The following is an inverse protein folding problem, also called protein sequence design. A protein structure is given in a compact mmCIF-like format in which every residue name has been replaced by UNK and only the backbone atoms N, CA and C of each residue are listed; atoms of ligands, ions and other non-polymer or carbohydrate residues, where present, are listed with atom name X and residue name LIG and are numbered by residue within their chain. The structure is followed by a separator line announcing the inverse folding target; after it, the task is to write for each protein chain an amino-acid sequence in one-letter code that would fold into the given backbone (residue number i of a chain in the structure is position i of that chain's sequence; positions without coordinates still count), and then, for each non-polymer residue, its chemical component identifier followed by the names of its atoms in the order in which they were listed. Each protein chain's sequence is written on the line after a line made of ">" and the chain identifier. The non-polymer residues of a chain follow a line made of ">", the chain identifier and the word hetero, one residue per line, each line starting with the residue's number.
data_IF_104839541985
#
_entry.id   IF_104839541985
#
_cell.length_a   1.000
_cell.length_b   1.000
_cell.length_c   1.000
_cell.angle_alpha   90.00
_cell.angle_beta   90.00
_cell.angle_gamma   90.00
#
_symmetry.space_group_name_H-M   'P 1'
#
loop_
_entity.id
_entity.type
_entity.pdbx_description
1 polymer ?
#
# COMPACT_ATOMS: atom_id res chain seq x y z
N UNK A 1 -32.13 -6.62 6.43
CA UNK A 1 -30.74 -5.79 6.31
C UNK A 1 -31.07 -4.64 5.73
N UNK A 2 -31.33 -3.30 6.51
CA UNK A 2 -31.73 -1.95 6.35
C UNK A 2 -30.60 -1.19 5.70
N UNK A 3 -29.85 -1.68 4.49
CA UNK A 3 -28.51 -0.87 4.61
C UNK A 3 -29.74 0.14 2.88
N UNK A 4 -30.03 1.22 3.75
CA UNK A 4 -30.51 2.30 2.90
C UNK A 4 -29.69 3.10 1.96
N UNK A 5 -28.67 2.62 0.98
CA UNK A 5 -28.02 2.88 0.46
C UNK A 5 -28.81 3.55 -1.37
N UNK A 6 -29.88 4.61 -1.24
CA UNK A 6 -30.60 4.30 -2.50
C UNK A 6 -29.87 5.71 -3.18
N UNK A 7 -30.41 5.78 -4.43
CA UNK A 7 -29.68 6.69 -5.07
C UNK A 7 -29.34 7.93 -5.14
N UNK A 8 -30.51 8.62 -4.05
CA UNK A 8 -30.57 9.80 -3.39
C UNK A 8 -29.38 9.51 -2.38
N UNK A 9 -28.67 9.09 -1.56
CA UNK A 9 -27.98 9.26 -0.55
C UNK A 9 -26.77 9.32 -1.53
N UNK A 10 -26.79 8.67 -2.16
CA UNK A 10 -25.48 8.25 -3.59
C UNK A 10 -25.07 9.46 -3.86
N UNK A 11 -25.80 10.16 -4.33
CA UNK A 11 -26.03 11.67 -4.70
C UNK A 11 -25.59 12.89 -3.92
N UNK A 12 -26.39 12.51 -2.85
CA UNK A 12 -25.50 13.77 -1.32
C UNK A 12 -24.39 13.44 -1.34
N UNK A 13 -23.89 12.13 -0.96
CA UNK A 13 -22.64 11.59 -1.25
C UNK A 13 -21.75 12.08 -1.88
N UNK A 14 -22.07 12.34 -3.38
CA UNK A 14 -21.49 12.76 -4.28
C UNK A 14 -21.16 14.42 -4.45
N UNK A 15 -22.59 14.97 -4.18
CA UNK A 15 -22.15 16.58 -3.35
C UNK A 15 -21.04 16.83 -2.62
N UNK A 16 -20.68 15.85 -1.87
CA UNK A 16 -19.53 15.97 -1.00
C UNK A 16 -18.49 16.45 -1.73
N UNK A 17 -18.28 16.19 -2.62
CA UNK A 17 -17.16 16.20 -3.32
C UNK A 17 -17.09 17.31 -4.85
N UNK A 18 -18.15 17.31 -4.64
CA UNK A 18 -18.46 18.65 -5.03
C UNK A 18 -17.95 19.84 -4.61
N UNK A 19 -18.38 20.13 -2.61
CA UNK A 19 -17.98 21.34 -1.82
C UNK A 19 -16.23 20.57 -1.90
N UNK A 20 -15.77 19.97 -2.25
CA UNK A 20 -13.97 19.34 -2.08
C UNK A 20 -13.45 20.40 -3.43
N UNK A 21 -13.92 19.98 -4.26
CA UNK A 21 -13.47 20.82 -5.69
C UNK A 21 -13.72 22.39 -5.52
N UNK A 22 -15.31 22.77 -5.04
CA UNK A 22 -15.25 24.55 -4.80
C UNK A 22 -14.12 24.77 -3.68
N UNK A 23 -13.94 24.30 -2.45
CA UNK A 23 -12.84 24.54 -1.82
C UNK A 23 -11.59 24.58 -2.81
N UNK A 24 -11.33 23.39 -3.42
CA UNK A 24 -9.75 23.63 -3.67
C UNK A 24 -9.67 24.39 -4.77
N UNK A 25 -11.02 24.84 -5.73
CA UNK A 25 -10.68 25.64 -6.74
C UNK A 25 -10.84 27.35 -5.92
N UNK A 26 -11.46 27.68 -4.79
CA UNK A 26 -11.37 29.01 -3.88
C UNK A 26 -9.80 28.89 -3.47
N UNK A 27 -9.12 27.90 -2.91
CA UNK A 27 -7.84 28.21 -2.56
C UNK A 27 -6.81 27.78 -3.39
N UNK A 28 -7.42 28.05 -4.86
CA UNK A 28 -6.31 27.34 -5.80
C UNK A 28 -5.10 26.47 -5.86
N UNK A 29 -5.65 25.03 -5.10
CA UNK A 29 -4.99 24.12 -4.70
C UNK A 29 -4.33 23.15 -5.85
N UNK A 30 -4.64 23.48 -7.12
CA UNK A 30 -4.17 23.41 -8.45
C UNK A 30 -4.75 21.38 -8.69
N UNK A 31 -5.60 20.87 -7.67
CA UNK A 31 -6.12 19.50 -7.55
C UNK A 31 -7.45 19.32 -8.04
N UNK A 32 -8.05 20.33 -8.87
CA UNK A 32 -9.54 19.85 -9.62
C UNK A 32 -9.09 19.04 -10.50
N UNK A 33 -8.29 18.66 -11.41
CA UNK A 33 -8.08 17.66 -12.65
C UNK A 33 -7.66 16.54 -12.12
N UNK A 34 -6.94 16.40 -11.11
CA UNK A 34 -6.81 15.24 -9.88
C UNK A 34 -7.87 14.59 -9.19
N UNK A 35 -8.82 15.09 -8.86
CA UNK A 35 -10.27 15.18 -8.03
C UNK A 35 -11.33 14.57 -9.23
N UNK A 36 -11.20 15.31 -10.16
CA UNK A 36 -12.22 14.87 -10.88
C UNK A 36 -11.97 13.69 -11.51
N UNK A 37 -10.75 13.49 -12.13
CA UNK A 37 -10.33 12.56 -12.96
C UNK A 37 -10.15 11.38 -11.63
N UNK A 38 -9.65 11.67 -10.70
CA UNK A 38 -9.22 10.60 -9.68
C UNK A 38 -11.08 9.63 -9.36
N UNK A 39 -11.77 10.29 -9.05
CA UNK A 39 -13.18 10.26 -8.84
C UNK A 39 -14.29 9.34 -10.22
N UNK A 40 -14.19 9.91 -11.43
CA UNK A 40 -14.33 9.14 -12.37
C UNK A 40 -13.48 8.03 -12.76
N UNK A 41 -12.15 7.81 -12.10
CA UNK A 41 -11.88 6.79 -12.15
C UNK A 41 -11.99 5.83 -11.01
N UNK A 42 -12.80 6.06 -10.01
CA UNK A 42 -12.59 5.04 -9.11
C UNK A 42 -14.14 4.89 -9.63
N UNK A 43 -14.97 5.44 -9.52
CA UNK A 43 -16.33 4.66 -10.01
C UNK A 43 -16.19 4.14 -11.02
N UNK A 44 -15.56 4.12 -12.41
CA UNK A 44 -15.57 2.88 -13.25
C UNK A 44 -14.76 1.85 -13.11
N UNK A 45 -13.53 2.04 -12.06
CA UNK A 45 -12.96 0.85 -11.68
C UNK A 45 -13.76 0.10 -10.77
N UNK A 46 -14.21 0.61 -10.14
CA UNK A 46 -15.20 0.09 -8.67
C UNK A 46 -15.83 -1.09 -9.53
N UNK A 47 -16.93 -0.58 -10.26
CA UNK A 47 -17.88 -1.05 -11.66
C UNK A 47 -17.18 -2.16 -12.15
N UNK A 48 -16.35 -1.86 -12.53
CA UNK A 48 -15.55 -3.34 -13.44
C UNK A 48 -15.08 -4.39 -12.55
N UNK A 49 -14.41 -3.83 -11.74
CA UNK A 49 -13.81 -4.56 -10.67
C UNK A 49 -14.59 -5.54 -9.88
N UNK A 50 -15.56 -5.09 -9.90
CA UNK A 50 -16.78 -5.67 -9.10
C UNK A 50 -17.44 -6.80 -10.08
N UNK A 51 -17.76 -6.88 -11.26
CA UNK A 51 -18.29 -7.41 -11.97
C UNK A 51 -17.31 -8.69 -12.28
N UNK A 52 -16.00 -8.03 -12.11
CA UNK A 52 -15.12 -9.44 -12.65
C UNK A 52 -14.80 -9.97 -11.24
N UNK A 53 -14.91 -9.85 -10.26
CA UNK A 53 -14.69 -10.34 -9.42
C UNK A 53 -16.31 -11.70 -8.89
N UNK A 54 -17.11 -11.03 -9.29
CA UNK A 54 -18.38 -11.94 -9.58
C UNK A 54 -17.87 -12.80 -10.58
N UNK A 55 -17.44 -12.39 -11.48
CA UNK A 55 -17.52 -13.92 -12.49
C UNK A 55 -16.64 -14.61 -11.52
N UNK A 56 -15.16 -13.96 -11.29
CA UNK A 56 -14.06 -15.07 -10.84
C UNK A 56 -14.76 -16.12 -9.51
N UNK A 57 -15.23 -15.51 -8.83
CA UNK A 57 -15.56 -16.47 -7.66
C UNK A 57 -16.32 -17.03 -7.77
N UNK A 58 -17.30 -17.21 -9.21
CA UNK A 58 -18.22 -18.33 -9.49
C UNK A 58 -17.42 -19.30 -10.41
N UNK A 59 -16.24 -18.87 -11.16
CA UNK A 59 -15.31 -19.84 -11.96
C UNK A 59 -14.19 -20.99 -11.16
N UNK A 60 -13.86 -20.37 -9.69
CA UNK A 60 -13.36 -20.98 -8.97
C UNK A 60 -11.93 -21.41 -9.29
N UNK A 61 -11.56 -20.84 -10.19
CA UNK A 61 -10.13 -21.28 -10.69
C UNK A 61 -9.30 -20.96 -10.25
N UNK A 62 -8.04 -21.45 -9.81
CA UNK A 62 -6.51 -21.34 -9.20
C UNK A 62 -6.24 -20.56 -10.21
N UNK A 63 -5.81 -20.90 -11.67
CA UNK A 63 -5.12 -19.78 -12.50
C UNK A 63 -5.88 -18.26 -12.93
N UNK A 64 -6.79 -18.06 -12.31
CA UNK A 64 -7.61 -16.72 -12.42
C UNK A 64 -7.58 -16.21 -10.93
N UNK A 65 -7.42 -16.84 -10.03
CA UNK A 65 -6.90 -16.15 -9.15
C UNK A 65 -5.49 -15.77 -8.81
N UNK A 66 -4.88 -16.73 -9.17
CA UNK A 66 -3.00 -16.12 -9.17
C UNK A 66 -2.97 -14.74 -10.46
N UNK A 67 -3.57 -14.75 -11.47
CA UNK A 67 -3.38 -13.80 -12.39
C UNK A 67 -3.99 -12.85 -11.75
N UNK A 68 -5.15 -12.22 -10.95
CA UNK A 68 -5.58 -11.39 -10.71
C UNK A 68 -4.96 -10.98 -9.48
N UNK A 69 -4.33 -11.67 -8.59
CA UNK A 69 -3.40 -11.86 -7.83
C UNK A 69 -2.01 -10.73 -8.23
N UNK A 70 -1.46 -11.02 -9.52
CA UNK A 70 -0.48 -10.93 -10.00
C UNK A 70 -0.99 -9.64 -10.64
N UNK A 71 -2.18 -9.27 -11.25
CA UNK A 71 -2.81 -8.07 -11.57
C UNK A 71 -2.37 -7.18 -10.35
N UNK A 72 -2.99 -7.46 -9.46
CA UNK A 72 -2.91 -6.24 -8.55
C UNK A 72 -1.31 -6.29 -7.91
N UNK A 73 -0.50 -6.94 -7.75
CA UNK A 73 0.97 -6.46 -7.19
C UNK A 73 1.44 -5.69 -8.52
N UNK A 74 1.66 -6.21 -9.78
CA UNK A 74 2.14 -5.54 -10.84
C UNK A 74 1.34 -3.50 -10.67
N UNK A 75 0.15 -3.63 -10.15
CA UNK A 75 -0.34 -2.00 -10.72
C UNK A 75 -0.13 -1.68 -9.13
N UNK A 76 0.19 -1.96 -8.13
CA UNK A 76 0.74 -1.82 -7.10
C UNK A 76 2.18 -1.32 -6.93
N UNK A 77 3.28 -1.71 -7.94
CA UNK A 77 4.22 -1.82 -7.69
C UNK A 77 4.45 -0.87 -8.83
N UNK A 78 3.59 -0.52 -9.76
CA UNK A 78 3.48 0.52 -11.08
C UNK A 78 3.08 1.46 -10.30
N UNK A 79 2.48 1.88 -9.14
CA UNK A 79 1.79 2.79 -8.69
C UNK A 79 2.90 3.32 -7.22
N UNK A 80 3.79 2.89 -6.69
CA UNK A 80 4.91 2.41 -5.88
C UNK A 80 6.12 3.06 -6.61
N UNK A 81 6.39 2.84 -7.93
CA UNK A 81 7.36 3.45 -9.04
C UNK A 81 7.26 5.23 -9.11
N UNK A 82 5.77 5.48 -9.50
CA UNK A 82 5.67 6.83 -9.65
C UNK A 82 6.25 7.54 -8.16
N UNK A 83 6.39 7.57 -7.06
CA UNK A 83 6.32 7.82 -6.08
C UNK A 83 7.93 8.22 -5.77
N UNK A 84 8.99 7.03 -6.47
CA UNK A 84 10.55 7.44 -6.12
C UNK A 84 10.84 7.84 -7.38
N UNK A 85 10.81 9.08 -8.21
CA UNK A 85 11.47 9.72 -9.11
C UNK A 85 13.25 9.62 -8.94
N UNK A 86 13.58 9.17 -10.06
CA UNK A 86 15.46 9.65 -9.80
C UNK A 86 16.00 7.97 -9.35
N UNK A 87 14.91 6.64 -9.12
CA UNK A 87 15.68 5.24 -8.73
C UNK A 87 15.52 4.79 -9.88
N UNK A 88 16.43 4.35 -10.24
CA UNK A 88 16.87 3.39 -11.39
C UNK A 88 16.07 2.04 -11.14
N UNK A 89 15.56 1.21 -12.07
CA UNK A 89 14.67 -0.27 -12.04
C UNK A 89 13.49 -0.05 -10.72
N UNK A 90 12.86 1.20 -10.35
CA UNK A 90 12.09 1.36 -9.33
C UNK A 90 10.84 0.54 -9.46
N UNK A 91 10.55 0.31 -10.27
CA UNK A 91 9.28 -1.09 -10.72
C UNK A 91 9.43 -2.08 -10.65
N UNK A 92 11.18 -2.82 -10.75
CA UNK A 92 11.62 -4.21 -10.44
C UNK A 92 11.80 -4.27 -8.45
N UNK A 93 12.21 -3.53 -8.20
CA UNK A 93 12.39 -3.19 -7.06
C UNK A 93 10.98 -3.47 -6.29
N UNK A 94 9.75 -2.42 -6.49
CA UNK A 94 8.72 -2.46 -5.86
C UNK A 94 8.03 -3.61 -6.17
N UNK A 95 8.26 -4.45 -7.48
CA UNK A 95 7.97 -5.75 -7.68
C UNK A 95 7.90 -6.37 -7.23
N UNK A 96 9.45 -6.68 -6.95
CA UNK A 96 9.71 -7.73 -6.22
C UNK A 96 9.34 -7.80 -4.17
N UNK A 97 9.70 -6.34 -4.01
CA UNK A 97 9.30 -6.35 -2.66
C UNK A 97 7.79 -6.14 -2.46
N UNK A 98 6.82 -6.05 -2.96
CA UNK A 98 5.17 -6.29 -3.22
C UNK A 98 5.35 -7.57 -3.26
N UNK A 99 5.85 -8.33 -3.94
CA UNK A 99 5.58 -9.83 -4.19
C UNK A 99 5.84 -10.50 -3.10
N UNK A 100 7.17 -10.38 -2.40
CA UNK A 100 7.78 -10.94 -1.41
C UNK A 100 6.89 -10.66 -0.29
N UNK A 101 6.94 -9.58 -0.23
CA UNK A 101 5.41 -9.07 1.42
C UNK A 101 4.14 -9.65 0.96
N UNK A 102 3.69 -9.56 -0.26
CA UNK A 102 2.39 -10.30 -0.27
C UNK A 102 2.32 -11.83 -0.26
N UNK A 103 3.47 -12.51 -0.48
CA UNK A 103 3.22 -14.03 -0.43
C UNK A 103 4.47 -14.74 0.69
N UNK A 104 4.65 -13.79 1.50
CA UNK A 104 5.63 -14.62 2.75
C UNK A 104 4.29 -14.14 3.54
N UNK A 105 3.76 -13.36 3.96
CA UNK A 105 1.86 -12.50 4.54
C UNK A 105 1.12 -13.79 4.43
N UNK A 106 0.60 -13.80 2.86
CA UNK A 106 -0.34 -14.63 2.80
C UNK A 106 -0.12 -16.61 2.78
N UNK A 107 1.14 -16.65 2.77
CA UNK A 107 1.62 -18.09 2.89
C UNK A 107 2.03 -17.99 4.43
N UNK A 108 2.17 -17.73 5.29
CA UNK A 108 1.57 -18.03 6.63
C UNK A 108 0.53 -17.87 7.19
N UNK A 109 -0.75 -16.99 6.20
CA UNK A 109 -1.99 -17.25 6.75
C UNK A 109 -2.35 -18.15 6.52
N UNK A 110 -2.11 -19.10 5.10
CA UNK A 110 -2.41 -20.37 4.88
C UNK A 110 -2.18 -21.46 5.30
N UNK A 111 -0.79 -21.34 5.87
CA UNK A 111 -0.11 -22.68 6.67
C UNK A 111 -0.78 -22.68 8.16
N UNK A 112 -1.37 -21.21 8.12
CA UNK A 112 -1.32 -21.73 9.82
C UNK A 112 -3.23 -21.83 9.89
N UNK A 113 -3.87 -21.90 8.46
CA UNK A 113 -5.26 -22.24 8.80
C UNK A 113 -6.62 -21.08 8.99
N UNK A 114 -5.59 -19.72 8.73
CA UNK A 114 -6.41 -19.08 9.22
C UNK A 114 -7.33 -18.13 8.08
N UNK A 115 -6.52 -18.45 6.75
CA UNK A 115 -7.34 -18.23 5.27
C UNK A 115 -7.47 -19.49 4.45
N UNK A 116 -8.47 -19.41 4.23
CA UNK A 116 -8.74 -20.67 3.09
C UNK A 116 -8.38 -19.98 1.25
N UNK A 117 -7.57 -21.37 1.01
CA UNK A 117 -6.91 -20.99 -0.71
C UNK A 117 -8.28 -21.00 -1.12
N UNK A 118 -9.05 -20.07 -1.71
CA UNK A 118 -10.27 -19.83 -1.98
C UNK A 118 -10.03 -17.98 -2.48
N UNK A 119 -10.49 -18.01 -3.82
CA UNK A 119 -10.52 -16.72 -4.52
C UNK A 119 -11.33 -15.12 -3.97
N UNK A 120 -12.34 -15.88 -3.06
CA UNK A 120 -13.01 -14.79 -2.02
C UNK A 120 -12.52 -14.12 -1.16
N UNK A 121 -11.35 -15.07 -0.46
CA UNK A 121 -10.50 -14.26 0.35
C UNK A 121 -9.33 -13.83 -0.05
N UNK A 122 -8.65 -14.79 -1.09
CA UNK A 122 -7.21 -14.60 -1.53
C UNK A 122 -6.79 -13.31 -2.15
N UNK A 123 -8.29 -12.95 -3.31
CA UNK A 123 -8.00 -11.41 -4.14
C UNK A 123 -8.44 -10.24 -3.48
N UNK A 124 -9.08 -10.02 -2.41
CA UNK A 124 -9.28 -9.19 -1.12
C UNK A 124 -7.80 -8.59 -0.57
N UNK A 125 -7.52 -9.89 0.40
CA UNK A 125 -6.52 -9.94 1.24
C UNK A 125 -4.90 -9.84 0.17
N UNK A 126 -4.79 -10.47 -0.40
CA UNK A 126 -4.06 -10.14 -1.54
C UNK A 126 -3.60 -8.46 -2.35
N UNK A 127 -5.14 -7.90 -2.30
CA UNK A 127 -5.52 -6.31 -2.78
C UNK A 127 -5.16 -5.45 -1.50
N UNK A 128 -5.42 -5.80 -0.05
CA UNK A 128 -5.22 -5.30 1.23
C UNK A 128 -3.53 -5.14 1.21
N UNK A 129 -2.96 -6.32 0.90
CA UNK A 129 -1.75 -6.17 1.84
C UNK A 129 -0.57 -5.45 0.44
N UNK A 130 -0.91 -5.39 -0.86
CA UNK A 130 -0.19 -5.06 -2.21
C UNK A 130 -0.63 -3.83 -2.09
N UNK A 131 -1.99 -2.81 -1.64
CA UNK A 131 -2.07 -1.77 -1.67
C UNK A 131 -1.34 -0.82 -0.09
N UNK A 132 -1.33 -1.76 0.86
CA UNK A 132 -0.70 -0.96 2.32
C UNK A 132 1.12 -1.38 1.89
N UNK A 133 1.83 -2.30 1.32
CA UNK A 133 3.04 -2.15 0.91
C UNK A 133 3.45 -1.28 -0.26
N UNK A 134 2.34 -1.08 -0.99
CA UNK A 134 2.77 0.00 -2.28
C UNK A 134 2.92 1.82 -1.53
N UNK A 135 1.61 1.41 -1.02
CA UNK A 135 2.02 2.88 0.25
C UNK A 135 3.26 3.37 1.18
N UNK A 136 3.46 2.23 2.17
CA UNK A 136 4.89 2.42 2.87
C UNK A 136 6.23 2.60 1.64
N UNK A 137 5.92 2.02 0.45
CA UNK A 137 7.43 1.28 -0.17
C UNK A 137 7.78 3.01 -1.00
N UNK A 138 6.19 3.67 -1.17
CA UNK A 138 6.32 4.69 -2.30
C UNK A 138 6.47 6.19 -1.24
N UNK A 139 6.31 6.07 -0.22
CA UNK A 139 7.22 7.08 1.22
C UNK A 139 8.06 6.79 1.33
N UNK A 140 8.35 5.43 1.28
CA UNK A 140 9.85 5.19 1.87
C UNK A 140 11.08 5.45 0.89
N UNK A 141 10.65 5.70 -0.47
CA UNK A 141 11.04 6.22 -1.59
C UNK A 141 10.99 7.79 -1.64
N UNK A 142 10.12 7.97 -1.35
CA UNK A 142 10.00 9.68 -1.21
C UNK A 142 11.07 10.31 -0.07
N UNK A 143 11.20 9.16 1.19
CA UNK A 143 12.29 9.90 2.26
C UNK A 143 13.39 9.53 2.02
N UNK A 144 13.88 8.59 0.69
CA UNK A 144 15.22 7.83 0.76
C UNK A 144 15.78 9.54 -0.30
N UNK A 145 14.88 9.83 -1.28
CA UNK A 145 15.44 10.92 -2.39
C UNK A 145 14.97 12.13 -1.35
N UNK A 146 14.78 12.37 -0.59
CA UNK A 146 14.74 13.87 0.64
C UNK A 146 16.20 13.39 1.20
N UNK A 147 16.17 12.50 2.06
CA UNK A 147 17.63 11.97 2.88
C UNK A 147 18.43 12.10 2.43
N UNK A 148 18.47 11.46 1.01
CA UNK A 148 20.34 12.08 0.28
C UNK A 148 20.47 12.68 -0.55
N UNK A 149 19.41 13.64 -0.68
CA UNK A 149 19.47 15.01 -1.45
C UNK A 149 20.22 16.02 0.29
N UNK A 150 19.08 15.77 0.83
CA UNK A 150 19.35 16.86 2.17
C UNK A 150 20.86 16.39 3.03
N UNK A 151 21.51 14.90 3.21
CA UNK A 151 22.50 14.34 3.90
C UNK A 151 23.58 14.57 3.04
N UNK A 152 23.29 14.63 1.41
CA UNK A 152 24.62 14.32 0.24
C UNK A 152 25.97 14.87 0.58
N UNK A 153 26.33 15.84 1.78
CA UNK A 153 27.45 16.39 1.98
C UNK A 153 28.36 15.34 3.19
N UNK A 154 27.25 15.09 4.35
CA UNK A 154 27.19 13.98 5.39
C UNK A 154 27.80 12.57 4.65
N UNK A 155 27.14 12.48 3.73
CA UNK A 155 27.27 10.79 2.84
C UNK A 155 29.37 10.73 2.17
N UNK A 156 28.86 11.97 1.77
CA UNK A 156 30.57 11.82 0.81
C UNK A 156 31.87 12.26 1.79
N UNK A 157 31.47 12.86 2.86
CA UNK A 157 32.65 12.82 4.05
C UNK A 157 33.01 11.39 4.50
N UNK A 158 32.00 10.61 4.74
CA UNK A 158 31.86 8.97 5.40
C UNK A 158 32.73 8.57 4.64
N UNK A 159 32.36 8.57 2.61
CA UNK A 159 33.12 7.44 2.08
C UNK A 159 34.50 8.04 1.73
N UNK A 160 34.57 9.55 1.78
CA UNK A 160 35.89 10.03 1.69
C UNK A 160 36.92 9.22 3.08
N UNK A 161 36.54 9.14 3.99
CA UNK A 161 37.05 8.56 4.85
C UNK A 161 36.96 6.98 5.35
N UNK A 162 36.92 6.07 3.92
CA UNK A 162 36.46 5.12 3.89
C UNK A 162 35.66 4.23 4.31
N UNK A 163 34.32 5.05 4.57
CA UNK A 163 33.29 3.82 5.00
C UNK A 163 32.50 3.48 3.91
N UNK A 164 31.93 2.08 3.85
CA UNK A 164 31.10 1.26 3.02
C UNK A 164 30.04 1.71 2.53
N UNK A 165 29.11 1.45 1.31
CA UNK A 165 28.08 2.32 0.87
C UNK A 165 26.65 2.00 1.78
N UNK A 166 27.07 0.91 2.78
CA UNK A 166 25.97 0.61 3.27
C UNK A 166 25.96 1.34 4.64
N UNK A 167 27.19 1.90 5.25
CA UNK A 167 27.72 2.30 6.32
C UNK A 167 27.47 3.91 6.30
N UNK A 168 27.96 4.35 4.92
CA UNK A 168 27.37 5.70 4.67
C UNK A 168 25.68 6.43 5.16
N UNK A 169 25.28 4.95 4.22
CA UNK A 169 23.89 5.71 4.38
C UNK A 169 22.96 4.71 5.01
N UNK A 170 23.32 4.19 5.99
CA UNK A 170 22.60 2.76 7.21
C UNK A 170 21.41 3.80 7.86
N UNK A 171 21.58 5.29 8.09
CA UNK A 171 21.02 6.13 8.99
C UNK A 171 19.77 7.06 7.96
N UNK A 172 20.02 7.03 6.72
CA UNK A 172 18.77 7.38 5.99
C UNK A 172 18.06 5.89 5.37
N UNK A 173 18.78 5.22 5.07
CA UNK A 173 17.92 3.78 4.87
C UNK A 173 17.02 3.59 5.88
N UNK A 174 17.49 3.54 7.44
CA UNK A 174 16.83 3.28 8.21
C UNK A 174 15.64 4.19 8.60
N UNK A 175 15.61 5.64 8.08
CA UNK A 175 14.89 6.81 8.50
C UNK A 175 13.74 6.57 7.50
N UNK A 176 13.64 6.20 6.67
CA UNK A 176 13.45 5.86 5.14
C UNK A 176 12.35 4.69 5.27
N UNK A 177 12.77 3.79 5.97
CA UNK A 177 12.03 2.80 6.58
C UNK A 177 11.18 2.65 7.67
N UNK A 178 11.88 3.89 8.84
CA UNK A 178 10.50 4.13 9.60
C UNK A 178 9.38 5.16 8.76
N UNK A 179 9.73 5.96 8.23
CA UNK A 179 8.58 6.74 7.72
C UNK A 179 7.74 5.92 6.48
N UNK A 180 8.53 4.92 6.13
CA UNK A 180 7.42 3.90 4.85
C UNK A 180 6.66 3.62 6.03
N UNK A 181 6.39 2.98 7.20
CA UNK A 181 6.34 2.16 7.90
C UNK A 181 4.84 2.44 9.03
N UNK A 182 5.50 4.29 9.22
CA UNK A 182 4.77 5.12 9.81
C UNK A 182 2.73 4.97 9.73
N UNK A 183 2.27 5.15 8.10
CA UNK A 183 1.00 4.80 8.51
C UNK A 183 0.40 4.01 9.04
N UNK A 184 0.91 2.81 8.58
CA UNK A 184 0.48 1.16 9.13
C UNK A 184 0.73 1.32 11.11
N UNK A 185 1.89 2.00 11.58
CA UNK A 185 2.14 1.63 13.20
C UNK A 185 1.00 2.77 13.91
N UNK A 186 1.28 3.76 13.01
CA UNK A 186 -0.35 5.05 13.31
C UNK A 186 -1.69 4.37 13.07
N UNK A 187 -2.05 3.42 12.36
CA UNK A 187 -3.43 3.02 12.44
C UNK A 187 -3.02 2.30 13.23
N UNK A 188 -2.49 1.35 13.38
CA UNK A 188 -2.17 0.17 14.43
C UNK A 188 -2.35 0.66 15.92
N UNK A 189 -2.17 1.48 16.54
CA UNK A 189 -2.22 2.07 17.71
C UNK A 189 -3.74 2.94 17.58
N UNK A 190 -4.32 3.02 16.39
CA UNK A 190 -5.64 3.40 16.81
C UNK A 190 -6.77 3.14 16.19
N UNK A 191 -6.88 1.84 15.97
CA UNK A 191 -7.47 0.44 15.52
C UNK A 191 -8.39 0.23 17.24
N UNK A 192 -9.98 0.34 17.24
CA UNK A 192 -10.34 -0.07 18.39
C UNK A 192 -10.59 0.97 19.26
N UNK A 193 -9.67 2.06 18.73
CA UNK A 193 -10.02 3.32 19.86
C UNK A 193 -10.71 4.20 19.25
N UNK A 194 -10.14 4.81 17.93
CA UNK A 194 -10.41 5.82 17.56
C UNK A 194 -11.17 5.56 16.29
N UNK A 195 -11.08 4.70 15.83
CA UNK A 195 -11.38 4.05 14.44
C UNK A 195 -11.77 2.31 14.68
N UNK A 196 -13.48 2.67 14.52
CA UNK A 196 -13.60 0.80 14.10
C UNK A 196 -13.64 0.39 13.03
N UNK A 197 -12.24 -0.39 12.64
CA UNK A 197 -12.52 -1.06 11.08
C UNK A 197 -13.75 -1.27 9.78
N UNK A 198 -13.87 -0.99 9.33
CA UNK A 198 -15.16 -0.87 8.20
C UNK A 198 -15.14 -2.52 7.63
N UNK A 199 -14.27 -3.18 8.19
CA UNK A 199 -14.54 -4.95 7.74
C UNK A 199 -14.68 -5.41 8.62
N UNK A 200 -14.40 -5.31 10.11
CA UNK A 200 -14.99 -5.95 11.31
C UNK A 200 -16.22 -5.16 11.22
N UNK A 201 -16.75 -4.11 11.64
CA UNK A 201 -18.18 -3.48 11.50
C UNK A 201 -19.44 -4.18 10.31
N UNK A 202 -18.61 -4.61 9.42
CA UNK A 202 -19.30 -4.96 7.61
C UNK A 202 -19.33 -6.51 8.41
N UNK A 203 -18.70 -7.63 9.11
CA UNK A 203 -18.60 -8.59 9.44
C UNK A 203 -19.59 -9.09 10.70
N UNK A 204 -19.32 -7.52 11.43
CA UNK A 204 -20.82 -7.71 12.86
C UNK A 204 -22.22 -7.27 11.85
N UNK A 205 -22.23 -6.71 10.67
CA UNK A 205 -23.32 -6.17 10.59
C UNK A 205 -24.10 -7.34 9.50
N UNK A 206 -23.12 -8.28 9.15
CA UNK A 206 -23.54 -9.47 8.49
C UNK A 206 -23.92 -10.55 9.43
N UNK A 207 -23.89 -10.18 10.50
CA UNK A 207 -24.32 -10.89 11.60
C UNK A 207 -23.41 -12.12 12.27
N UNK A 208 -22.00 -11.84 12.09
CA UNK A 208 -20.56 -13.04 12.31
C UNK A 208 -20.35 -12.19 13.86
N UNK A 209 -20.30 -13.32 14.99
CA UNK A 209 -20.16 -12.71 16.48
C UNK A 209 -18.58 -12.04 16.32
N UNK A 210 -18.99 -10.59 17.29
CA UNK A 210 -17.91 -9.52 17.11
C UNK A 210 -16.73 -9.95 18.06
N UNK A 211 -17.25 -11.24 18.55
CA UNK A 211 -15.52 -11.52 19.18
C UNK A 211 -14.82 -12.44 18.15
N UNK A 212 -15.08 -12.96 16.83
CA UNK A 212 -14.78 -13.83 16.02
C UNK A 212 -13.91 -12.36 15.16
N UNK A 213 -15.13 -11.34 14.62
CA UNK A 213 -14.97 -10.11 14.28
C UNK A 213 -13.61 -9.49 14.57
N UNK A 214 -13.43 -9.52 15.94
CA UNK A 214 -12.46 -8.70 16.40
C UNK A 214 -10.83 -9.42 16.37
N UNK A 215 -11.15 -10.82 16.36
CA UNK A 215 -9.96 -11.57 16.19
C UNK A 215 -9.47 -11.54 14.68
N UNK A 216 -10.40 -11.50 13.93
CA UNK A 216 -9.88 -11.37 12.51
C UNK A 216 -9.24 -9.79 12.02
N UNK A 217 -9.87 -8.75 12.74
CA UNK A 217 -9.30 -7.84 12.44
C UNK A 217 -7.71 -7.92 12.94
N UNK A 218 -7.47 -8.17 14.54
CA UNK A 218 -6.41 -8.25 14.99
C UNK A 218 -4.99 -8.70 13.84
N UNK A 219 -5.77 -9.91 13.61
CA UNK A 219 -4.89 -11.18 12.23
C UNK A 219 -4.60 -9.91 10.86
N UNK A 220 -5.49 -8.96 11.12
CA UNK A 220 -5.58 -8.29 9.49
C UNK A 220 -4.86 -6.87 10.32
N UNK A 221 -4.65 -6.30 11.32
CA UNK A 221 -3.37 -5.40 11.72
C UNK A 221 -1.98 -5.82 11.36
N UNK A 222 -1.83 -7.65 12.25
CA UNK A 222 -0.83 -7.87 12.23
C UNK A 222 -0.19 -8.28 11.07
N UNK A 223 -0.95 -8.76 10.23
CA UNK A 223 -0.73 -8.71 8.52
C UNK A 223 -0.58 -7.55 7.64
N UNK A 224 -0.89 -6.34 7.86
CA UNK A 224 -0.64 -5.52 7.40
C UNK A 224 0.56 -4.80 7.60
N UNK A 225 0.92 -4.99 9.27
CA UNK A 225 2.04 -4.57 9.89
C UNK A 225 3.49 -5.52 9.56
N UNK A 226 3.35 -6.58 9.16
CA UNK A 226 4.36 -7.36 8.65
C UNK A 226 4.06 -7.21 7.14
N UNK A 227 3.73 -7.04 6.23
CA UNK A 227 3.68 -6.77 4.94
C UNK A 227 4.38 -5.61 4.23
N UNK A 228 3.83 -4.69 5.52
CA UNK A 228 4.89 -3.17 5.15
C UNK A 228 6.29 -3.02 5.90
N UNK A 229 6.22 -3.54 6.87
CA UNK A 229 7.59 -3.91 7.34
C UNK A 229 8.19 -4.49 6.13
N UNK A 230 8.21 -5.79 5.75
CA UNK A 230 8.88 -6.42 4.74
C UNK A 230 8.75 -5.72 3.75
N UNK A 231 7.47 -5.23 2.85
CA UNK A 231 7.69 -4.56 1.57
C UNK A 231 8.83 -3.06 1.76
N UNK A 232 8.60 -2.51 2.98
CA UNK A 232 9.72 -1.10 2.88
C UNK A 232 11.18 -1.48 3.20
N UNK A 233 11.15 -2.47 3.91
CA UNK A 233 13.13 -2.66 4.01
C UNK A 233 13.23 -3.26 2.74
N UNK A 234 12.80 -4.78 2.42
CA UNK A 234 13.14 -4.99 0.78
C UNK A 234 13.22 -3.64 0.10
N UNK A 235 12.16 -2.78 -0.57
CA UNK A 235 12.29 -1.87 -1.17
C UNK A 235 13.90 -0.92 -0.84
N UNK A 236 13.91 -0.67 0.81
CA UNK A 236 14.80 0.42 0.87
C UNK A 236 16.27 -0.53 0.96
N UNK A 237 16.53 -1.29 1.36
CA UNK A 237 17.59 -2.18 0.85
C UNK A 237 18.48 -2.36 -0.36
N UNK A 238 17.36 -2.69 -1.19
CA UNK A 238 17.46 -2.80 -2.94
C UNK A 238 17.58 -1.43 -3.13
N UNK A 239 17.08 -0.15 -3.45
CA UNK A 239 16.69 1.09 -3.81
C UNK A 239 17.88 2.12 -3.15
N UNK A 240 18.51 2.00 -2.20
CA UNK A 240 19.40 2.93 -1.76
C UNK A 240 20.88 2.75 -2.74
N UNK A 241 21.35 1.56 -3.41
CA UNK A 241 22.44 1.33 -4.03
C UNK A 241 22.11 2.39 -5.31
N UNK A 242 20.64 2.46 -5.82
CA UNK A 242 20.42 3.26 -7.16
C UNK A 242 21.14 4.88 -7.07
N UNK A 243 21.39 5.27 -5.53
CA UNK A 243 21.68 6.46 -5.95
C UNK A 243 23.59 6.67 -5.93
N UNK A 244 24.27 5.82 -5.94
CA UNK A 244 25.32 5.38 -6.09
C UNK A 244 25.80 5.39 -7.96
N UNK A 245 27.09 5.84 -8.26
CA UNK A 245 27.13 5.04 -9.61
C UNK A 245 28.38 4.17 -9.28
N UNK A 246 28.69 3.61 -10.75
CA UNK A 246 29.93 2.93 -10.55
C UNK A 246 30.77 2.90 -9.83
N UNK A 247 31.51 4.14 -9.55
CA UNK A 247 32.80 4.33 -8.92
C UNK A 247 32.46 5.18 -7.40
N UNK A 248 31.32 4.39 -6.55
CA UNK A 248 30.78 4.73 -5.70
C UNK A 248 30.45 6.26 -5.33
N UNK A 249 30.55 7.05 -6.09
CA UNK A 249 29.87 8.37 -5.92
C UNK A 249 28.43 9.03 -5.76
N UNK A 250 27.67 9.38 -5.41
CA UNK A 250 26.39 9.67 -5.50
C UNK A 250 26.82 10.71 -6.62
N UNK A 251 25.10 10.14 -7.01
CA UNK A 251 24.43 10.62 -8.53
C UNK A 251 23.83 12.22 -8.18
#
# INVERSE_FOLDING_TARGET
>A
MNLAVNNTSLFLAAMLVLVALGISLWQKLGLDKDIIIGVVRAVVQLFIVGYLLKYIFRVNNLWLTLAMMGFIIFNAAWNAKKRGPGIDHALGISLLAIFVSTGVTLGVLVLSGAIKFIPSQMIPISGMIASNSMVAIGLAYRSLNSQFHDQRQGVLERLALGAGLLDASIAIVREAIRTGMSPTIDSAKTVGLVSLPGMMSGLIFAGVDPVRAIKYQIMVTFMLLSATSLGSIIACYLAYRNFYNAQKQLK
#
